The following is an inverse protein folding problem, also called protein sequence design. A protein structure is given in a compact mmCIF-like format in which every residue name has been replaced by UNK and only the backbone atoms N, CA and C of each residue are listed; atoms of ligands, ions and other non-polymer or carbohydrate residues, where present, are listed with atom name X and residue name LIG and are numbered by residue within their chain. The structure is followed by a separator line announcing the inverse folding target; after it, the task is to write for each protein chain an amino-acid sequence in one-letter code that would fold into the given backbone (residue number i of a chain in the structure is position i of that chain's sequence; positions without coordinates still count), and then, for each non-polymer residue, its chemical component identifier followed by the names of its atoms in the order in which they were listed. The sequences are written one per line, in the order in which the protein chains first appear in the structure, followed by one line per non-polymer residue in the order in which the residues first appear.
data_IF_970982306641
#
_entry.id   IF_970982306641
#
_cell.length_a   1.000
_cell.length_b   1.000
_cell.length_c   1.000
_cell.angle_alpha   90.00
_cell.angle_beta   90.00
_cell.angle_gamma   90.00
#
_symmetry.space_group_name_H-M   'P 1'
#
loop_
_entity.id
_entity.type
_entity.pdbx_description
1 polymer ?
#
# COMPACT_ATOMS: atom_id res chain seq x y z
N UNK A 1 -36.69 -54.41 -21.61
CA UNK A 1 -36.12 -55.07 -20.25
C UNK A 1 -34.78 -54.03 -20.38
N UNK A 2 -34.32 -53.56 -21.51
CA UNK A 2 -32.79 -52.72 -21.98
C UNK A 2 -33.71 -50.93 -21.27
N UNK A 3 -35.08 -50.73 -21.70
CA UNK A 3 -35.14 -49.54 -21.97
C UNK A 3 -35.47 -49.29 -20.11
N UNK A 4 -35.03 -50.08 -19.06
CA UNK A 4 -35.41 -50.08 -17.71
C UNK A 4 -34.05 -49.79 -17.16
N UNK A 5 -33.53 -50.45 -17.60
CA UNK A 5 -31.90 -51.58 -16.56
C UNK A 5 -30.92 -49.93 -16.56
N UNK A 6 -30.83 -49.48 -18.17
CA UNK A 6 -29.96 -47.95 -18.14
C UNK A 6 -30.38 -47.05 -17.41
N UNK A 7 -31.85 -46.76 -17.63
CA UNK A 7 -31.92 -45.48 -16.26
C UNK A 7 -31.76 -45.65 -14.77
N UNK A 8 -31.73 -47.45 -14.30
CA UNK A 8 -31.13 -47.79 -13.45
C UNK A 8 -29.92 -47.54 -13.00
N UNK A 9 -29.26 -47.97 -13.96
CA UNK A 9 -27.59 -48.16 -13.75
C UNK A 9 -27.22 -46.41 -13.76
N UNK A 10 -27.40 -45.69 -15.02
CA UNK A 10 -27.56 -44.14 -14.65
C UNK A 10 -27.35 -43.46 -13.52
N UNK A 11 -29.06 -43.37 -12.86
CA UNK A 11 -29.12 -42.88 -11.38
C UNK A 11 -28.89 -43.52 -10.50
N UNK A 12 -28.38 -45.00 -10.25
CA UNK A 12 -27.71 -45.68 -9.87
C UNK A 12 -26.45 -45.49 -9.24
N UNK A 13 -25.81 -45.26 -11.03
CA UNK A 13 -24.39 -44.76 -10.89
C UNK A 13 -23.65 -43.83 -10.18
N UNK A 14 -24.94 -42.85 -10.79
CA UNK A 14 -24.52 -41.05 -10.43
C UNK A 14 -24.33 -41.51 -8.69
N UNK A 15 -25.11 -41.92 -7.87
CA UNK A 15 -25.54 -41.87 -6.52
C UNK A 15 -24.52 -42.39 -5.90
N UNK A 16 -24.10 -43.76 -6.66
CA UNK A 16 -22.77 -44.42 -6.06
C UNK A 16 -21.53 -43.77 -6.04
N UNK A 17 -21.29 -43.05 -7.23
CA UNK A 17 -20.04 -42.22 -7.56
C UNK A 17 -20.53 -41.22 -6.73
N UNK A 18 -21.32 -40.04 -6.13
CA UNK A 18 -21.69 -39.25 -5.52
C UNK A 18 -21.35 -39.59 -3.71
N UNK A 19 -21.45 -40.73 -3.79
CA UNK A 19 -21.37 -41.46 -1.90
C UNK A 19 -19.91 -41.69 -2.15
N UNK A 20 -19.53 -42.45 -2.97
CA UNK A 20 -18.01 -42.93 -3.29
C UNK A 20 -17.13 -41.56 -2.86
N UNK A 21 -17.52 -40.50 -3.99
CA UNK A 21 -16.89 -38.82 -3.54
C UNK A 21 -17.16 -38.68 -2.48
N UNK A 22 -18.31 -38.38 -1.73
CA UNK A 22 -18.50 -37.71 -0.45
C UNK A 22 -17.93 -38.54 0.49
N UNK A 23 -17.33 -40.01 0.40
CA UNK A 23 -16.76 -40.85 1.82
C UNK A 23 -15.34 -40.15 1.24
N UNK A 24 -14.43 -40.23 0.01
CA UNK A 24 -13.71 -40.12 -0.15
C UNK A 24 -12.85 -38.69 0.23
N UNK A 25 -13.89 -37.59 0.08
CA UNK A 25 -14.04 -36.23 0.46
C UNK A 25 -13.67 -35.88 1.89
N UNK A 26 -14.33 -37.11 2.92
CA UNK A 26 -14.70 -37.04 4.34
C UNK A 26 -13.11 -38.17 4.87
N UNK A 27 -13.11 -38.99 3.76
CA UNK A 27 -11.77 -39.60 4.51
C UNK A 27 -10.49 -38.78 4.33
N UNK A 28 -10.38 -37.85 3.10
CA UNK A 28 -9.32 -36.79 2.96
C UNK A 28 -9.38 -35.64 4.06
N UNK A 29 -10.80 -35.54 4.35
CA UNK A 29 -10.47 -33.87 5.64
C UNK A 29 -10.60 -35.31 6.93
N UNK A 30 -10.79 -36.17 7.41
CA UNK A 30 -10.52 -37.10 8.40
C UNK A 30 -9.04 -36.93 8.44
N UNK A 31 -8.00 -37.33 7.62
CA UNK A 31 -7.13 -37.14 7.53
C UNK A 31 -6.02 -36.02 7.23
N UNK A 32 -6.37 -35.19 7.07
CA UNK A 32 -6.11 -33.54 7.20
C UNK A 32 -6.03 -33.33 8.74
N UNK A 33 -7.84 -33.75 9.22
CA UNK A 33 -7.63 -33.27 10.67
C UNK A 33 -6.98 -33.91 11.56
N UNK A 34 -6.64 -35.29 11.24
CA UNK A 34 -5.48 -36.10 12.50
C UNK A 34 -4.40 -35.50 12.50
N UNK A 35 -3.62 -34.63 11.28
CA UNK A 35 -2.13 -34.41 11.32
C UNK A 35 -2.23 -32.85 11.76
N UNK A 36 -3.09 -32.29 11.53
CA UNK A 36 -2.96 -30.74 12.65
C UNK A 36 -4.19 -30.39 12.87
N UNK A 37 -4.18 -30.89 14.30
CA UNK A 37 -5.07 -30.45 15.82
C UNK A 37 -4.77 -29.28 16.02
N UNK A 38 -3.82 -28.96 15.38
CA UNK A 38 -4.15 -26.93 15.87
C UNK A 38 -5.15 -25.87 15.03
N UNK A 39 -5.65 -26.51 13.78
CA UNK A 39 -6.67 -25.77 12.98
C UNK A 39 -7.77 -26.03 13.19
N UNK A 40 -9.30 -25.27 13.35
CA UNK A 40 -10.76 -25.83 13.64
C UNK A 40 -10.88 -26.11 12.01
N UNK A 41 -10.13 -26.02 10.77
CA UNK A 41 -10.48 -25.73 9.59
C UNK A 41 -11.37 -27.17 9.13
N UNK A 42 -10.71 -27.64 9.12
CA UNK A 42 -11.07 -29.10 8.70
C UNK A 42 -12.42 -29.62 9.04
N UNK A 43 -12.96 -29.46 10.58
CA UNK A 43 -13.96 -29.53 11.08
C UNK A 43 -15.25 -29.01 10.35
N UNK A 44 -14.62 -27.53 10.23
CA UNK A 44 -15.64 -26.47 9.53
C UNK A 44 -15.60 -26.94 8.30
N UNK A 45 -14.98 -27.46 7.20
CA UNK A 45 -14.79 -27.77 5.88
C UNK A 45 -16.26 -29.28 5.89
N UNK A 46 -16.17 -29.97 6.84
CA UNK A 46 -17.14 -31.09 6.67
C UNK A 46 -18.93 -30.38 6.70
N UNK A 47 -18.62 -29.02 7.07
CA UNK A 47 -20.11 -27.90 6.73
C UNK A 47 -20.69 -28.11 5.15
N UNK A 48 -18.93 -28.16 4.36
CA UNK A 48 -19.26 -28.14 2.84
C UNK A 48 -19.91 -29.27 2.29
N UNK A 49 -19.94 -30.57 2.83
CA UNK A 49 -20.40 -31.92 2.11
C UNK A 49 -21.49 -32.12 1.59
N UNK A 50 -22.79 -31.45 2.37
CA UNK A 50 -24.26 -31.36 2.00
C UNK A 50 -23.88 -30.92 0.47
N UNK A 51 -23.76 -29.59 0.09
CA UNK A 51 -23.92 -28.75 -0.42
C UNK A 51 -23.50 -29.19 -1.84
N UNK A 52 -21.51 -30.33 -1.96
CA UNK A 52 -20.87 -30.42 -2.87
C UNK A 52 -21.31 -31.52 -3.30
N UNK A 53 -22.07 -32.47 -2.29
CA UNK A 53 -22.66 -34.28 -2.76
C UNK A 53 -23.55 -33.73 -3.82
N UNK A 54 -24.91 -32.65 -3.29
CA UNK A 54 -25.86 -32.13 -4.32
C UNK A 54 -25.66 -31.61 -5.52
N UNK A 55 -24.68 -30.41 -5.62
CA UNK A 55 -23.65 -30.43 -7.05
C UNK A 55 -23.55 -31.67 -7.69
N UNK A 56 -22.42 -32.29 -7.12
CA UNK A 56 -21.86 -33.30 -7.81
C UNK A 56 -22.94 -34.39 -8.10
N UNK A 57 -23.74 -34.95 -7.68
CA UNK A 57 -24.82 -35.69 -7.72
C UNK A 57 -25.91 -34.85 -9.24
N UNK A 58 -26.29 -33.90 -9.11
CA UNK A 58 -27.09 -32.96 -9.90
C UNK A 58 -26.42 -33.07 -11.47
N UNK A 59 -25.12 -32.44 -10.89
CA UNK A 59 -24.25 -31.71 -12.17
C UNK A 59 -24.07 -33.85 -13.40
N UNK A 60 -23.94 -34.53 -12.44
CA UNK A 60 -23.53 -36.38 -12.84
C UNK A 60 -24.99 -36.57 -13.65
N UNK A 61 -26.29 -36.25 -13.08
CA UNK A 61 -27.49 -36.82 -13.64
C UNK A 61 -27.96 -35.60 -14.51
N UNK A 62 -27.56 -34.66 -14.81
CA UNK A 62 -27.62 -33.51 -15.66
C UNK A 62 -26.74 -33.59 -17.02
N UNK A 63 -25.46 -34.52 -16.90
CA UNK A 63 -24.77 -34.79 -17.89
C UNK A 63 -25.59 -35.95 -18.64
N UNK A 64 -25.52 -36.62 -17.34
CA UNK A 64 -26.02 -38.09 -18.60
C UNK A 64 -27.77 -38.24 -18.72
N UNK A 65 -28.50 -36.99 -18.59
CA UNK A 65 -29.71 -36.61 -18.46
C UNK A 65 -29.75 -37.14 -20.59
N UNK A 66 -28.63 -36.59 -20.94
CA UNK A 66 -28.86 -36.02 -22.74
C UNK A 66 -28.46 -37.36 -23.11
N UNK A 67 -28.17 -38.47 -22.67
CA UNK A 67 -27.79 -39.92 -23.68
C UNK A 67 -28.85 -41.17 -23.01
N UNK A 68 -29.96 -40.81 -22.44
CA UNK A 68 -30.90 -41.43 -21.59
C UNK A 68 -32.17 -41.34 -22.13
N UNK A 69 -32.44 -42.32 -23.06
CA UNK A 69 -33.69 -42.10 -24.33
C UNK A 69 -34.64 -43.18 -24.04
N UNK A 70 -35.02 -42.55 -22.92
CA UNK A 70 -36.20 -43.23 -21.82
C UNK A 70 -37.99 -42.79 -22.52
N UNK A 71 -38.72 -43.71 -23.16
CA UNK A 71 -39.74 -43.60 -23.90
C UNK A 71 -40.80 -42.72 -23.09
N UNK A 72 -40.51 -43.15 -21.35
CA UNK A 72 -41.55 -42.95 -20.54
C UNK A 72 -41.29 -41.66 -19.79
N UNK A 73 -40.04 -40.65 -20.55
CA UNK A 73 -39.69 -39.43 -20.05
C UNK A 73 -39.73 -38.38 -20.77
N UNK A 74 -40.28 -38.93 -22.48
CA UNK A 74 -40.11 -38.51 -23.60
C UNK A 74 -41.66 -37.01 -23.63
N UNK A 75 -42.43 -37.02 -23.08
CA UNK A 75 -43.07 -36.17 -22.72
C UNK A 75 -42.58 -34.70 -21.82
N UNK A 76 -42.07 -34.96 -21.17
CA UNK A 76 -41.18 -34.34 -19.80
C UNK A 76 -39.74 -33.92 -20.30
N UNK A 77 -39.37 -34.39 -21.15
CA UNK A 77 -37.83 -34.25 -20.98
C UNK A 77 -37.55 -32.68 -20.71
N UNK A 78 -37.86 -31.93 -21.48
CA UNK A 78 -37.58 -30.39 -21.10
C UNK A 78 -37.56 -30.12 -19.64
N UNK A 79 -38.92 -30.39 -18.99
CA UNK A 79 -39.31 -29.81 -17.87
C UNK A 79 -38.33 -30.67 -16.94
N UNK A 80 -37.99 -31.90 -16.92
CA UNK A 80 -36.86 -32.42 -16.03
C UNK A 80 -35.58 -31.99 -16.30
N UNK A 81 -35.40 -30.98 -17.60
CA UNK A 81 -33.53 -31.26 -17.56
C UNK A 81 -33.56 -29.95 -17.33
N UNK A 82 -35.03 -28.81 -17.11
CA UNK A 82 -34.95 -27.45 -16.31
C UNK A 82 -35.07 -27.39 -14.67
N UNK A 83 -35.49 -28.57 -14.92
CA UNK A 83 -35.63 -28.68 -12.80
C UNK A 83 -34.10 -28.68 -12.28
N UNK A 84 -33.54 -30.05 -13.18
CA UNK A 84 -32.03 -30.25 -13.02
C UNK A 84 -31.46 -28.98 -12.95
N UNK A 85 -31.42 -28.09 -14.00
CA UNK A 85 -30.62 -27.05 -14.54
C UNK A 85 -30.59 -26.07 -12.80
N UNK A 86 -31.72 -26.47 -12.37
CA UNK A 86 -32.60 -25.21 -11.62
C UNK A 86 -31.89 -25.97 -10.30
N UNK A 87 -31.57 -27.00 -9.95
CA UNK A 87 -31.48 -27.23 -8.85
C UNK A 87 -30.09 -27.78 -8.59
N UNK A 88 -29.39 -27.35 -9.77
CA UNK A 88 -27.98 -27.46 -10.11
C UNK A 88 -27.23 -26.03 -9.81
N UNK A 89 -27.82 -25.14 -9.69
CA UNK A 89 -28.03 -23.47 -10.05
C UNK A 89 -28.06 -23.21 -8.29
N UNK A 90 -28.85 -24.20 -8.14
CA UNK A 90 -29.08 -23.88 -6.11
C UNK A 90 -28.27 -24.14 -5.67
N UNK A 91 -28.19 -25.02 -5.71
CA UNK A 91 -27.19 -26.38 -5.26
C UNK A 91 -25.80 -25.50 -5.28
N UNK A 92 -25.57 -25.24 -6.42
CA UNK A 92 -23.88 -24.39 -6.50
C UNK A 92 -23.93 -23.20 -5.78
N UNK A 93 -24.94 -22.49 -5.98
CA UNK A 93 -25.13 -21.34 -4.82
C UNK A 93 -24.89 -21.40 -3.69
N UNK A 94 -25.75 -22.52 -2.89
CA UNK A 94 -25.35 -22.97 -1.48
C UNK A 94 -24.04 -23.38 -1.37
N UNK A 95 -23.60 -23.91 -2.34
CA UNK A 95 -21.71 -24.48 -1.64
C UNK A 95 -21.03 -23.65 -1.74
N UNK A 96 -20.92 -22.40 -2.79
CA UNK A 96 -20.22 -20.82 -2.60
C UNK A 96 -21.05 -20.37 -1.52
N UNK A 97 -21.59 -20.20 -1.30
CA UNK A 97 -22.41 -19.78 0.49
C UNK A 97 -21.23 -19.95 1.90
N UNK A 98 -21.91 -21.44 1.10
CA UNK A 98 -21.24 -22.42 2.78
C UNK A 98 -19.96 -22.48 2.89
N UNK A 99 -19.26 -22.53 1.59
CA UNK A 99 -17.67 -22.16 1.36
C UNK A 99 -17.01 -20.76 2.35
N UNK A 100 -17.83 -19.77 1.90
CA UNK A 100 -17.32 -18.52 2.43
C UNK A 100 -17.67 -18.33 3.78
N UNK A 101 -19.13 -18.66 4.00
CA UNK A 101 -18.96 -18.84 5.63
C UNK A 101 -18.11 -19.54 6.31
N UNK A 102 -17.83 -20.87 5.86
CA UNK A 102 -16.67 -21.76 6.89
C UNK A 102 -15.06 -20.92 6.68
N UNK A 103 -15.06 -20.08 5.41
CA UNK A 103 -14.11 -19.51 5.24
C UNK A 103 -13.33 -18.36 6.63
N UNK A 104 -14.85 -17.46 6.55
CA UNK A 104 -15.20 -16.72 7.44
C UNK A 104 -15.11 -16.81 9.18
N UNK A 105 -15.57 -18.18 9.02
CA UNK A 105 -16.07 -18.71 10.53
C UNK A 105 -14.27 -19.50 11.12
N UNK A 106 -13.76 -19.47 10.14
CA UNK A 106 -11.83 -19.92 10.44
C UNK A 106 -11.50 -18.97 10.88
N UNK A 107 -11.42 -18.05 10.13
CA UNK A 107 -10.39 -17.07 9.94
C UNK A 107 -10.98 -16.55 11.61
N UNK A 108 -12.12 -15.99 11.75
CA UNK A 108 -12.93 -15.63 13.28
C UNK A 108 -12.27 -16.65 14.18
N UNK A 109 -12.37 -17.47 14.91
CA UNK A 109 -12.01 -18.84 15.48
C UNK A 109 -10.48 -18.79 15.59
N UNK A 110 -9.84 -18.80 14.52
CA UNK A 110 -8.04 -18.55 14.44
C UNK A 110 -7.57 -17.30 15.38
N UNK A 111 -8.50 -16.11 15.27
CA UNK A 111 -7.82 -14.84 15.68
C UNK A 111 -8.94 -14.43 16.87
N UNK A 112 -9.94 -15.42 17.73
CA UNK A 112 -11.06 -15.38 18.61
C UNK A 112 -9.57 -16.29 19.42
N UNK A 113 -9.11 -17.55 19.41
CA UNK A 113 -8.07 -18.22 19.79
C UNK A 113 -6.74 -17.27 20.47
N UNK A 114 -6.28 -16.65 19.51
CA UNK A 114 -5.00 -15.57 19.86
C UNK A 114 -4.65 -14.40 20.23
N UNK A 115 -6.21 -13.64 20.24
CA UNK A 115 -6.40 -12.38 20.98
C UNK A 115 -6.82 -12.54 22.55
N UNK A 116 -6.86 -11.48 23.09
CA UNK A 116 -6.73 -11.48 25.11
C UNK A 116 -8.19 -10.51 25.52
N UNK A 117 -8.80 -9.68 24.24
CA UNK A 117 -9.40 -8.64 23.86
C UNK A 117 -10.52 -8.52 23.95
N UNK A 118 -11.52 -8.70 24.63
CA UNK A 118 -12.72 -9.25 23.89
C UNK A 118 -13.25 -8.21 23.51
N UNK A 119 -12.98 -6.56 23.51
CA UNK A 119 -13.86 -5.68 22.40
C UNK A 119 -13.06 -5.63 21.12
N UNK A 120 -11.96 -6.11 20.99
CA UNK A 120 -11.67 -6.29 19.56
C UNK A 120 -11.73 -7.42 18.84
N UNK A 121 -12.35 -8.51 19.82
CA UNK A 121 -12.97 -9.92 19.06
C UNK A 121 -14.55 -9.80 18.59
N UNK A 122 -15.05 -8.66 19.14
CA UNK A 122 -16.76 -8.33 18.99
C UNK A 122 -16.06 -7.47 18.00
N UNK A 123 -15.55 -6.76 17.82
CA UNK A 123 -15.49 -5.69 16.13
C UNK A 123 -15.54 -6.78 15.10
N UNK A 124 -14.41 -7.66 15.36
CA UNK A 124 -13.87 -8.55 14.01
C UNK A 124 -15.31 -9.39 13.82
N UNK A 125 -15.97 -9.97 14.77
CA UNK A 125 -17.16 -10.60 14.82
C UNK A 125 -18.49 -9.88 13.36
N UNK A 126 -18.52 -8.85 14.00
CA UNK A 126 -19.41 -7.66 13.27
C UNK A 126 -18.63 -7.59 11.68
N UNK A 127 -17.70 -7.12 11.59
CA UNK A 127 -16.96 -6.98 10.71
C UNK A 127 -17.23 -8.14 9.51
N UNK A 128 -17.07 -9.26 10.38
CA UNK A 128 -16.92 -10.69 9.35
C UNK A 128 -18.41 -11.21 9.18
N UNK A 129 -19.44 -10.94 10.07
CA UNK A 129 -20.64 -10.86 9.53
C UNK A 129 -21.02 -10.03 8.71
N UNK A 130 -21.06 -8.78 8.68
CA UNK A 130 -21.40 -8.13 7.16
C UNK A 130 -20.55 -8.51 6.14
N UNK A 131 -19.65 -8.49 6.00
CA UNK A 131 -19.07 -10.08 5.02
C UNK A 131 -19.79 -10.60 4.43
N UNK A 132 -19.96 -11.72 5.08
CA UNK A 132 -21.06 -12.66 4.85
C UNK A 132 -21.98 -12.53 4.29
N UNK A 133 -22.86 -11.32 5.38
CA UNK A 133 -23.66 -11.18 4.44
C UNK A 133 -24.42 -10.38 2.79
N UNK A 134 -23.14 -9.63 3.11
CA UNK A 134 -22.53 -8.97 1.19
C UNK A 134 -22.89 -10.25 0.60
N UNK A 135 -21.32 -11.18 0.62
CA UNK A 135 -21.02 -12.19 -0.20
C UNK A 135 -22.52 -13.12 -0.32
N UNK A 136 -23.33 -13.41 0.47
CA UNK A 136 -24.42 -13.96 0.84
C UNK A 136 -25.70 -13.67 -0.69
N UNK A 137 -25.86 -12.18 -0.36
CA UNK A 137 -26.67 -11.45 -1.03
C UNK A 137 -26.11 -11.16 -2.56
N UNK A 138 -25.45 -10.96 -2.90
CA UNK A 138 -24.19 -10.93 -4.26
C UNK A 138 -24.73 -12.74 -5.33
N UNK A 139 -24.49 -13.50 -4.33
CA UNK A 139 -23.97 -14.60 -4.60
C UNK A 139 -25.89 -15.44 -4.91
N UNK A 140 -26.87 -14.62 -3.77
CA UNK A 140 -28.08 -14.87 -4.05
C UNK A 140 -28.61 -14.32 -5.64
N UNK A 141 -28.34 -12.90 -5.50
CA UNK A 141 -28.46 -12.35 -6.91
C UNK A 141 -28.49 -13.11 -7.91
N UNK A 142 -26.94 -13.13 -8.19
CA UNK A 142 -26.91 -13.98 -9.14
C UNK A 142 -27.40 -15.29 -9.67
N UNK A 143 -27.28 -16.02 -8.61
CA UNK A 143 -28.14 -17.28 -8.46
C UNK A 143 -29.69 -16.94 -9.09
N UNK A 144 -30.74 -16.15 -8.53
CA UNK A 144 -31.78 -15.63 -8.93
C UNK A 144 -31.77 -15.46 -10.35
N UNK A 145 -30.87 -14.38 -10.76
CA UNK A 145 -30.97 -14.34 -12.18
C UNK A 145 -30.41 -15.58 -13.00
N UNK A 146 -29.42 -16.18 -13.19
CA UNK A 146 -29.01 -17.26 -13.81
C UNK A 146 -30.35 -18.29 -13.70
N UNK A 147 -31.01 -18.19 -12.42
CA UNK A 147 -32.34 -19.13 -12.86
C UNK A 147 -33.62 -18.48 -13.94
N UNK A 148 -33.32 -17.06 -13.95
CA UNK A 148 -34.39 -16.55 -14.13
C UNK A 148 -34.11 -16.57 -16.07
N UNK A 149 -33.02 -17.08 -16.24
CA UNK A 149 -32.31 -17.34 -17.94
C UNK A 149 -32.66 -18.41 -17.94
N UNK A 150 -33.30 -19.28 -17.06
CA UNK A 150 -33.47 -20.94 -17.58
C UNK A 150 -34.83 -20.80 -18.45
N UNK A 151 -35.99 -20.17 -18.28
CA UNK A 151 -36.79 -19.65 -18.60
C UNK A 151 -37.02 -18.80 -19.76
N UNK A 152 -37.45 -19.18 -20.87
CA UNK A 152 -37.60 -17.98 -22.17
C UNK A 152 -38.73 -17.21 -21.93
N UNK A 153 -39.49 -16.84 -20.71
CA UNK A 153 -40.52 -15.95 -20.80
C UNK A 153 -39.31 -14.90 -19.87
N UNK A 154 -38.39 -15.29 -19.01
CA UNK A 154 -37.68 -14.36 -18.14
C UNK A 154 -36.46 -13.99 -18.33
N UNK A 155 -35.86 -14.31 -19.22
CA UNK A 155 -34.83 -14.09 -20.11
C UNK A 155 -34.37 -12.78 -20.12
N UNK A 156 -35.02 -11.92 -20.51
CA UNK A 156 -34.73 -10.35 -20.70
C UNK A 156 -34.84 -10.02 -18.79
N UNK A 157 -35.66 -10.30 -18.48
CA UNK A 157 -35.58 -9.74 -16.71
C UNK A 157 -34.12 -10.32 -16.19
N UNK A 158 -33.39 -11.57 -16.50
CA UNK A 158 -32.34 -12.06 -16.11
C UNK A 158 -31.26 -11.61 -16.63
N UNK A 159 -31.30 -11.02 -17.71
CA UNK A 159 -30.23 -10.34 -18.26
C UNK A 159 -29.94 -9.19 -18.11
N UNK A 160 -31.23 -8.40 -18.03
CA UNK A 160 -31.28 -7.29 -17.49
C UNK A 160 -30.44 -7.13 -15.48
N UNK A 161 -30.79 -7.92 -14.87
CA UNK A 161 -30.13 -8.14 -13.60
C UNK A 161 -29.01 -8.58 -13.50
N UNK A 162 -28.19 -9.30 -14.46
CA UNK A 162 -26.89 -9.44 -14.80
C UNK A 162 -26.30 -8.35 -14.91
N UNK A 163 -26.80 -7.29 -16.22
CA UNK A 163 -26.28 -6.22 -16.50
C UNK A 163 -25.83 -5.26 -15.43
N UNK A 164 -27.18 -5.31 -14.66
CA UNK A 164 -27.07 -4.10 -13.26
C UNK A 164 -26.24 -4.76 -12.55
N UNK A 165 -25.88 -5.90 -12.33
CA UNK A 165 -25.30 -5.96 -11.80
C UNK A 165 -23.95 -6.06 -11.43
N UNK A 166 -23.70 -6.36 -13.43
CA UNK A 166 -22.24 -6.16 -13.56
C UNK A 166 -21.79 -4.42 -13.56
N UNK A 167 -22.35 -3.40 -13.97
CA UNK A 167 -22.33 -2.07 -13.65
C UNK A 167 -22.17 -1.92 -12.30
N UNK A 168 -23.18 -2.41 -11.29
CA UNK A 168 -22.30 -2.17 -10.00
C UNK A 168 -21.24 -2.68 -9.68
N UNK A 169 -20.89 -3.74 -10.60
CA UNK A 169 -19.50 -4.35 -10.08
C UNK A 169 -18.52 -3.45 -10.29
N UNK A 170 -18.57 -2.51 -11.67
CA UNK A 170 -17.46 -1.96 -11.77
C UNK A 170 -17.73 -0.76 -10.66
N UNK A 171 -18.65 -0.31 -10.40
CA UNK A 171 -18.92 0.99 -9.25
C UNK A 171 -17.77 0.42 -8.32
N UNK A 172 -18.18 -0.92 -7.65
CA UNK A 172 -17.92 -1.28 -6.72
C UNK A 172 -16.19 -1.37 -6.47
N UNK A 173 -15.90 -1.80 -7.75
CA UNK A 173 -14.51 -2.32 -8.36
C UNK A 173 -13.66 -1.09 -8.39
N UNK A 174 -14.11 0.07 -8.94
CA UNK A 174 -13.28 1.51 -8.86
C UNK A 174 -13.41 1.99 -7.43
N UNK A 175 -14.61 1.63 -6.62
CA UNK A 175 -14.58 2.07 -5.43
C UNK A 175 -13.51 1.64 -4.36
N UNK A 176 -12.98 0.40 -4.95
CA UNK A 176 -12.67 -0.45 -4.33
C UNK A 176 -10.72 -0.42 -4.86
N UNK A 177 -10.14 0.10 -5.90
CA UNK A 177 -9.20 0.15 -6.31
C UNK A 177 -8.07 0.47 -5.42
N UNK A 178 -7.97 1.32 -4.51
CA UNK A 178 -7.03 2.42 -3.96
C UNK A 178 -6.42 0.83 -3.11
N UNK A 179 -8.10 0.33 -2.21
CA UNK A 179 -7.53 -1.10 -1.04
C UNK A 179 -6.80 -2.34 -2.29
N UNK A 180 -7.21 -2.31 -2.87
CA UNK A 180 -6.58 -3.25 -3.85
C UNK A 180 -5.41 -3.34 -4.34
N UNK A 181 -4.55 -2.14 -4.82
CA UNK A 181 -3.93 -1.42 -4.77
C UNK A 181 -2.67 -1.33 -3.67
N UNK A 182 -3.22 -0.94 -2.59
CA UNK A 182 -2.27 -1.71 -1.17
C UNK A 182 -2.50 -2.69 -0.83
N UNK A 183 -2.70 -3.84 -1.26
CA UNK A 183 -2.75 -4.90 -1.35
C UNK A 183 -1.67 -5.61 -1.91
N UNK A 184 -1.95 -5.41 -3.35
CA UNK A 184 -0.75 -5.45 -4.26
C UNK A 184 0.43 -5.06 -4.01
N UNK A 185 0.40 -3.96 -3.60
CA UNK A 185 1.65 -3.43 -2.93
C UNK A 185 2.61 -4.16 -1.93
N UNK A 186 1.38 -4.43 -1.08
CA UNK A 186 1.79 -5.08 0.36
C UNK A 186 2.19 -6.79 0.01
N UNK A 187 1.95 -7.18 -1.18
CA UNK A 187 2.60 -8.45 -1.65
C UNK A 187 3.73 -8.46 -2.56
N UNK A 188 3.90 -7.20 -3.18
CA UNK A 188 4.90 -6.96 -3.97
C UNK A 188 6.35 -6.36 -3.21
N UNK A 189 5.94 -5.97 -1.93
CA UNK A 189 7.12 -5.38 -0.70
C UNK A 189 7.54 -7.45 -0.25
N UNK A 190 6.12 -7.78 -0.13
CA UNK A 190 6.68 -8.99 1.19
C UNK A 190 7.43 -10.31 -0.19
N UNK A 191 7.10 -10.34 -1.48
CA UNK A 191 7.75 -10.96 -2.47
C UNK A 191 9.15 -10.06 -2.78
N UNK A 192 8.91 -9.61 -3.32
CA UNK A 192 10.50 -8.39 -3.93
C UNK A 192 11.14 -8.08 -3.52
N UNK A 193 11.41 -8.39 -2.39
CA UNK A 193 12.53 -8.28 -1.59
C UNK A 193 12.80 -6.56 -1.42
N UNK A 194 12.32 -5.67 -1.66
CA UNK A 194 12.34 -4.12 -2.25
C UNK A 194 12.88 -3.55 -0.85
N UNK A 195 12.42 -3.92 0.63
CA UNK A 195 12.50 -3.19 1.78
C UNK A 195 12.50 -4.54 2.73
N UNK A 196 13.06 -4.65 3.72
CA UNK A 196 12.76 -4.97 4.54
C UNK A 196 12.95 -4.47 6.13
N UNK A 197 12.32 -5.12 7.66
CA UNK A 197 12.80 -4.42 8.82
C UNK A 197 13.86 -4.16 9.22
N UNK A 198 14.25 -2.84 9.46
CA UNK A 198 15.66 -2.69 10.12
C UNK A 198 16.12 -1.94 9.01
N UNK A 199 15.34 -2.05 7.16
CA UNK A 199 16.09 -0.86 6.37
C UNK A 199 16.31 0.56 6.93
N UNK A 200 17.27 1.33 6.64
CA UNK A 200 17.59 2.91 6.71
C UNK A 200 17.32 3.05 5.23
N UNK A 201 15.79 4.14 5.12
CA UNK A 201 15.41 4.16 3.80
C UNK A 201 14.94 5.90 3.78
N UNK A 202 15.21 6.48 2.73
CA UNK A 202 14.82 8.05 2.71
C UNK A 202 13.75 8.48 1.75
N UNK A 203 12.68 8.38 2.51
CA UNK A 203 11.22 8.84 1.75
C UNK A 203 11.23 10.20 2.03
N UNK A 204 10.53 10.99 0.93
CA UNK A 204 10.21 12.50 0.63
C UNK A 204 11.35 13.40 1.56
N UNK A 205 11.88 13.08 1.52
CA UNK A 205 13.65 13.43 2.18
C UNK A 205 13.40 13.33 3.50
N UNK A 206 12.88 12.54 4.24
CA UNK A 206 12.84 12.17 5.68
C UNK A 206 13.60 10.66 5.47
N UNK A 207 14.73 10.37 6.63
CA UNK A 207 15.20 9.53 6.49
C UNK A 207 14.66 8.73 7.85
N UNK A 208 15.22 7.18 7.70
CA UNK A 208 14.77 6.35 9.08
C UNK A 208 14.90 5.24 8.62
N UNK A 209 14.43 4.22 9.98
CA UNK A 209 14.43 2.98 10.35
C UNK A 209 13.17 2.51 9.57
N UNK A 210 13.20 0.91 9.06
CA UNK A 210 11.68 0.63 9.00
C UNK A 210 11.49 -0.07 10.18
N UNK A 211 10.44 0.34 10.60
CA UNK A 211 9.74 -0.76 12.65
C UNK A 211 8.83 -1.45 11.85
N UNK A 212 8.24 -1.47 10.79
CA UNK A 212 6.91 -2.36 10.74
C UNK A 212 6.44 -2.71 9.24
N UNK A 213 6.38 -3.35 8.50
CA UNK A 213 5.74 -3.24 7.46
C UNK A 213 4.53 -4.42 7.37
N UNK A 214 3.34 -4.04 7.06
CA UNK A 214 2.18 -5.01 6.52
C UNK A 214 1.97 -4.79 5.60
N UNK A 215 0.45 -5.91 5.08
CA UNK A 215 0.18 -5.74 3.92
C UNK A 215 -0.84 -4.19 3.34
N UNK A 216 -1.01 -3.12 4.52
CA UNK A 216 -1.58 -2.38 3.97
C UNK A 216 -0.66 -0.64 4.58
N UNK A 217 -0.01 -0.72 5.15
CA UNK A 217 1.05 0.15 5.37
C UNK A 217 2.37 -0.27 6.02
N UNK A 218 3.12 1.18 5.63
CA UNK A 218 4.85 1.02 6.09
C UNK A 218 4.86 1.60 7.29
N UNK A 219 5.52 1.66 7.79
CA UNK A 219 5.82 2.24 9.10
C UNK A 219 7.63 2.61 9.41
N UNK A 220 7.94 3.82 9.06
CA UNK A 220 9.07 4.47 9.02
C UNK A 220 9.70 4.84 10.53
N UNK A 221 10.96 5.04 11.61
CA UNK A 221 11.08 5.70 12.80
C UNK A 221 11.78 6.54 11.98
N UNK A 222 11.77 7.71 12.39
CA UNK A 222 12.74 9.04 12.12
C UNK A 222 13.75 8.71 13.19
N UNK A 223 14.93 9.60 12.91
CA UNK A 223 15.78 9.69 13.40
C UNK A 223 15.60 10.73 15.11
N UNK A 224 14.63 11.46 14.89
CA UNK A 224 13.92 11.75 16.25
C UNK A 224 12.95 11.26 16.66
N UNK A 225 12.82 10.00 16.40
CA UNK A 225 11.67 8.88 17.27
C UNK A 225 10.09 8.83 16.68
N UNK A 226 10.05 10.25 15.39
CA UNK A 226 8.93 10.14 15.15
C UNK A 226 8.75 9.00 14.31
N UNK A 227 7.35 8.33 14.03
CA UNK A 227 7.12 7.47 13.07
C UNK A 227 6.02 8.01 12.40
N UNK A 228 6.53 8.04 10.90
CA UNK A 228 5.78 7.95 9.31
C UNK A 228 5.57 6.93 9.22
N UNK A 229 3.91 6.60 8.80
CA UNK A 229 3.43 5.79 8.67
C UNK A 229 2.28 5.90 7.37
N UNK A 230 3.09 5.28 6.20
CA UNK A 230 2.25 5.56 5.02
C UNK A 230 1.45 4.31 4.16
N UNK A 231 0.70 4.25 3.21
CA UNK A 231 0.34 3.12 2.81
C UNK A 231 1.03 2.53 1.61
N UNK A 232 1.29 1.17 1.78
CA UNK A 232 2.41 0.63 1.05
C UNK A 232 2.11 0.70 -0.52
N UNK A 233 1.13 1.19 -1.11
CA UNK A 233 1.06 1.73 -2.58
C UNK A 233 1.89 2.88 -2.84
N UNK A 234 1.78 4.32 -1.58
CA UNK A 234 2.30 4.81 -1.64
C UNK A 234 3.93 4.82 -2.13
N UNK A 235 4.69 3.96 -0.92
CA UNK A 235 5.95 3.92 -1.03
C UNK A 235 6.33 2.97 -2.20
N UNK A 236 5.71 1.91 -2.72
CA UNK A 236 6.06 1.35 -3.91
C UNK A 236 6.30 1.87 -5.16
N UNK A 237 4.82 3.27 -5.27
CA UNK A 237 4.50 3.65 -6.59
C UNK A 237 5.61 4.82 -6.48
N UNK A 238 6.56 5.51 -5.53
CA UNK A 238 7.38 6.27 -5.52
C UNK A 238 8.63 6.11 -5.35
N UNK A 239 9.74 6.74 -6.31
CA UNK A 239 11.21 6.10 -5.56
C UNK A 239 11.54 6.95 -4.53
N UNK A 240 12.15 5.69 -3.88
CA UNK A 240 12.83 6.28 -2.22
C UNK A 240 14.24 5.23 -2.67
N UNK A 241 14.86 5.99 -1.73
CA UNK A 241 16.32 5.58 -1.39
C UNK A 241 16.40 4.40 -0.17
N UNK A 242 17.00 3.48 -0.57
CA UNK A 242 17.69 2.03 0.37
C UNK A 242 18.64 2.56 0.61
N UNK A 243 19.31 2.94 1.65
CA UNK A 243 21.08 2.51 2.40
C UNK A 243 21.14 1.29 2.78
N UNK A 244 20.54 0.61 2.80
CA UNK A 244 21.03 -0.75 3.36
C UNK A 244 21.21 -1.58 2.67
N UNK A 245 20.51 -1.54 1.11
CA UNK A 245 20.54 -2.53 0.41
C UNK A 245 21.62 -3.17 -0.48
N UNK A 246 22.93 -3.13 -1.27
CA UNK A 246 23.42 -3.81 -1.84
C UNK A 246 24.65 -3.60 -1.35
N UNK A 247 25.07 -2.95 -0.18
CA UNK A 247 26.41 -3.06 0.38
C UNK A 247 26.14 -2.00 1.32
N UNK A 248 26.72 -1.65 2.27
CA UNK A 248 26.65 -0.36 3.24
C UNK A 248 27.51 0.24 2.56
N UNK A 249 28.15 0.13 2.19
CA UNK A 249 29.54 1.53 1.97
C UNK A 249 28.30 2.77 1.29
N UNK A 250 28.93 3.58 1.89
CA UNK A 250 28.23 4.72 1.49
C UNK A 250 29.33 6.06 1.03
N UNK A 251 28.68 6.92 0.57
CA UNK A 251 29.54 7.98 -0.21
C UNK A 251 28.82 9.38 0.19
N UNK A 252 29.61 10.09 0.94
CA UNK A 252 28.81 11.75 0.98
C UNK A 252 29.61 12.85 0.69
N UNK A 253 28.78 13.48 0.24
CA UNK A 253 29.52 15.19 0.15
C UNK A 253 29.39 15.99 1.35
N UNK A 254 30.65 16.94 1.43
CA UNK A 254 30.31 18.24 1.96
C UNK A 254 30.51 19.10 1.43
N UNK A 255 29.78 20.73 1.30
CA UNK A 255 30.51 21.64 0.65
C UNK A 255 30.47 22.72 1.22
N UNK A 256 31.31 23.73 1.06
CA UNK A 256 31.92 24.94 1.58
C UNK A 256 31.57 25.97 0.11
N UNK A 257 30.81 27.18 0.78
CA UNK A 257 31.21 28.25 0.18
C UNK A 257 31.97 29.04 0.46
N UNK A 258 33.46 29.27 -0.38
CA UNK A 258 34.70 30.54 0.25
C UNK A 258 34.61 30.97 -0.84
N UNK A 259 35.82 32.00 -0.36
CA UNK A 259 36.13 33.31 -1.17
C UNK A 259 37.10 32.52 -2.21
N UNK A 260 37.01 33.15 -3.12
CA UNK A 260 38.29 33.21 -4.79
C UNK A 260 39.57 32.64 -3.80
N UNK A 261 40.02 33.19 -2.89
CA UNK A 261 41.18 33.39 -2.38
C UNK A 261 41.56 32.05 -1.38
N UNK A 262 40.73 31.38 -1.22
CA UNK A 262 40.58 29.86 -0.65
C UNK A 262 41.53 29.11 -0.99
N UNK A 263 42.78 28.66 -0.18
CA UNK A 263 44.06 27.86 -0.14
C UNK A 263 43.20 26.30 -0.71
N UNK A 264 42.82 26.01 -1.78
CA UNK A 264 42.21 25.05 -2.03
C UNK A 264 43.34 23.74 -1.83
N UNK A 265 44.68 24.19 -2.39
CA UNK A 265 45.43 22.51 -1.89
C UNK A 265 45.84 22.41 -0.59
N UNK A 266 46.08 23.51 0.54
CA UNK A 266 46.39 23.11 2.00
C UNK A 266 45.06 22.86 2.15
N UNK A 267 43.47 22.75 1.55
CA UNK A 267 42.64 22.05 2.24
C UNK A 267 42.40 20.79 2.12
N UNK A 268 43.04 20.72 0.71
CA UNK A 268 43.30 18.80 0.43
C UNK A 268 43.95 17.93 1.64
N UNK A 269 45.41 18.62 1.65
CA UNK A 269 46.20 18.51 3.11
C UNK A 269 45.31 18.31 4.31
N UNK A 270 44.61 19.33 4.63
CA UNK A 270 43.82 19.45 6.06
C UNK A 270 42.72 18.27 5.76
N UNK A 271 42.16 17.93 4.79
CA UNK A 271 41.47 17.20 4.61
C UNK A 271 41.72 15.28 5.05
N UNK A 272 42.91 15.23 4.48
CA UNK A 272 43.72 14.12 4.61
C UNK A 272 43.94 13.85 6.25
N UNK A 273 44.60 14.92 6.58
CA UNK A 273 44.46 15.06 8.12
C UNK A 273 43.50 14.47 9.32
N UNK A 274 42.21 15.23 8.63
CA UNK A 274 40.64 15.07 9.23
C UNK A 274 39.90 13.58 9.05
N UNK A 275 40.36 13.40 7.67
CA UNK A 275 40.18 12.40 8.10
C UNK A 275 40.88 11.01 8.51
N UNK A 276 41.96 10.94 8.65
CA UNK A 276 43.07 9.67 9.50
C UNK A 276 42.90 9.90 10.86
N UNK A 277 42.06 11.04 11.07
CA UNK A 277 41.62 11.01 12.65
C UNK A 277 40.44 10.74 13.17
N UNK A 278 39.46 10.21 11.54
CA UNK A 278 38.37 10.00 11.96
C UNK A 278 37.91 8.65 12.15
N UNK A 279 37.82 8.13 13.22
CA UNK A 279 37.59 6.76 12.90
C UNK A 279 36.37 6.34 12.43
N UNK A 280 35.72 6.83 11.81
CA UNK A 280 34.23 6.66 10.65
C UNK A 280 34.30 6.40 10.00
N UNK A 281 35.57 7.10 9.37
CA UNK A 281 35.83 7.04 7.65
C UNK A 281 36.95 5.48 7.35
N UNK A 282 36.28 4.65 6.52
CA UNK A 282 36.18 3.68 5.88
C UNK A 282 37.88 3.71 5.34
N UNK A 283 38.80 4.16 4.92
CA UNK A 283 39.79 4.66 4.43
C UNK A 283 39.64 4.17 2.82
N UNK A 284 38.63 4.35 2.26
CA UNK A 284 38.49 3.59 0.72
C UNK A 284 38.79 4.65 0.07
N UNK A 285 37.95 6.08 -0.32
CA UNK A 285 38.56 7.13 -1.01
C UNK A 285 37.53 8.48 -0.12
N UNK A 286 38.43 9.51 -0.86
CA UNK A 286 38.16 11.20 -0.57
C UNK A 286 38.37 11.91 -1.75
N UNK A 287 37.83 12.81 -1.63
CA UNK A 287 38.51 14.16 -2.75
C UNK A 287 38.07 15.57 -2.60
N UNK A 288 38.36 16.58 -2.93
CA UNK A 288 38.29 17.88 -2.78
C UNK A 288 38.42 18.94 -4.05
N UNK A 289 37.44 19.23 -4.63
CA UNK A 289 37.68 20.21 -5.71
C UNK A 289 36.65 20.99 -5.61
N UNK A 290 36.98 22.29 -6.27
CA UNK A 290 36.47 23.15 -7.03
C UNK A 290 35.13 22.79 -7.71
N UNK A 291 33.61 22.45 -7.43
CA UNK A 291 32.65 22.19 -7.82
C UNK A 291 31.72 23.69 -8.88
N UNK A 292 32.42 25.12 -8.20
CA UNK A 292 30.99 25.84 -8.95
C UNK A 292 31.52 26.98 -8.61
N UNK A 293 31.08 28.32 -9.72
CA UNK A 293 32.08 29.54 -9.19
C UNK A 293 30.89 30.41 -9.19
N UNK A 294 30.31 31.29 -8.32
CA UNK A 294 29.81 32.38 -8.59
C UNK A 294 30.56 33.52 -8.61
N UNK A 295 30.13 35.01 -8.96
CA UNK A 295 30.78 36.35 -8.60
C UNK A 295 31.15 36.47 -7.67
N UNK A 296 30.31 35.96 -6.18
CA UNK A 296 31.32 36.46 -5.12
C UNK A 296 32.23 35.09 -4.19
N UNK A 297 31.53 33.77 -4.56
CA UNK A 297 32.49 32.87 -3.92
C UNK A 297 32.21 31.72 -5.18
N UNK A 298 33.15 30.82 -4.02
CA UNK A 298 33.53 28.95 -4.80
C UNK A 298 32.76 27.90 -4.04
N UNK A 299 32.41 27.48 -4.58
CA UNK A 299 31.59 26.44 -4.03
C UNK A 299 33.01 25.32 -3.79
N UNK A 300 33.41 24.85 -2.89
CA UNK A 300 34.25 23.54 -2.58
C UNK A 300 33.43 21.99 -2.18
N UNK A 301 33.58 21.22 -2.77
CA UNK A 301 33.20 20.15 -2.61
C UNK A 301 34.23 19.31 -1.88
N UNK A 302 34.02 18.79 -1.16
CA UNK A 302 34.58 16.91 -0.43
C UNK A 302 33.45 15.75 -0.19
N UNK A 303 33.88 15.23 -1.08
CA UNK A 303 33.83 13.73 -1.39
C UNK A 303 34.37 12.77 -0.28
N UNK A 304 33.71 12.16 0.15
CA UNK A 304 33.88 10.83 1.78
C UNK A 304 33.47 9.58 1.49
N UNK A 305 33.89 8.45 2.06
CA UNK A 305 33.12 7.75 2.10
C UNK A 305 32.98 7.01 3.34
N UNK A 306 32.52 6.10 3.86
CA UNK A 306 32.10 5.56 5.04
C UNK A 306 31.37 3.89 4.99
N UNK A 307 31.41 3.36 6.04
CA UNK A 307 31.08 2.07 6.35
C UNK A 307 29.71 1.67 6.16
N UNK A 308 29.04 2.55 6.50
CA UNK A 308 27.43 2.63 6.69
C UNK A 308 26.53 4.28 6.62
N UNK A 309 25.63 4.34 6.94
CA UNK A 309 24.70 5.62 6.86
C UNK A 309 25.04 6.12 8.38
N UNK A 310 24.98 5.73 9.22
CA UNK A 310 25.66 6.31 10.83
C UNK A 310 26.99 6.99 10.42
N UNK A 311 27.25 6.15 9.91
CA UNK A 311 29.35 6.24 9.54
C UNK A 311 29.31 8.05 8.93
N UNK A 312 28.52 7.74 7.94
CA UNK A 312 28.88 8.94 6.37
C UNK A 312 28.43 10.29 7.29
N UNK A 313 27.54 10.18 8.01
CA UNK A 313 27.05 11.08 8.75
C UNK A 313 28.29 12.06 9.80
N UNK A 314 28.75 10.54 10.35
CA UNK A 314 29.84 10.94 11.38
C UNK A 314 30.97 11.73 10.82
N UNK A 315 31.32 11.12 9.71
CA UNK A 315 32.48 11.92 8.67
C UNK A 315 32.16 13.30 8.34
N UNK A 316 30.95 13.20 7.64
CA UNK A 316 30.98 14.87 7.02
C UNK A 316 30.61 15.50 8.20
N UNK A 317 30.07 15.72 9.68
CA UNK A 317 30.08 16.49 10.51
C UNK A 317 31.56 16.92 11.00
N UNK A 318 32.46 15.56 10.86
CA UNK A 318 33.66 16.11 11.86
C UNK A 318 34.27 17.07 10.64
N UNK A 319 34.41 16.42 9.33
CA UNK A 319 35.19 17.49 8.17
C UNK A 319 34.39 18.24 7.99
N UNK A 320 33.14 18.82 8.15
CA UNK A 320 32.90 20.50 7.93
C UNK A 320 32.88 21.04 9.35
N UNK A 321 33.17 20.41 10.25
CA UNK A 321 33.52 21.48 12.04
C UNK A 321 34.87 21.84 11.43
N UNK A 322 36.11 20.73 11.80
CA UNK A 322 37.52 20.98 11.69
C UNK A 322 37.47 21.49 10.42
N UNK A 323 37.26 21.76 8.92
CA UNK A 323 37.69 22.31 8.17
C UNK A 323 37.31 23.94 8.22
N UNK A 324 36.24 24.37 9.03
CA UNK A 324 35.38 25.74 9.29
C UNK A 324 36.38 25.87 10.49
N UNK A 325 36.80 25.54 10.99
CA UNK A 325 37.68 25.71 12.39
C UNK A 325 38.85 25.77 11.73
N UNK A 326 39.76 25.48 10.97
CA UNK A 326 41.04 25.08 10.82
C UNK A 326 41.02 26.65 10.16
N UNK A 327 39.77 26.48 8.64
CA UNK A 327 39.95 27.55 7.57
C UNK A 327 39.29 28.90 8.76
N UNK A 328 39.02 29.10 9.74
CA UNK A 328 38.44 30.88 10.76
C UNK A 328 40.29 30.51 11.56
N UNK A 329 40.73 29.87 11.59
CA UNK A 329 42.47 30.24 12.69
C UNK A 329 43.25 30.26 11.89
N UNK A 330 43.31 29.53 10.59
CA UNK A 330 44.53 30.21 9.71
C UNK A 330 44.46 30.75 8.52
N UNK A 331 43.20 30.74 7.79
CA UNK A 331 42.94 31.31 6.60
C UNK A 331 41.55 32.12 6.80
N UNK A 332 41.45 32.84 7.53
CA UNK A 332 39.84 33.75 7.88
C UNK A 332 39.93 34.48 6.72
N UNK A 333 40.73 34.95 5.63
CA UNK A 333 40.17 35.28 4.42
C UNK A 333 39.34 34.75 3.33
N UNK A 334 39.74 33.31 3.75
CA UNK A 334 38.85 31.95 2.77
C UNK A 334 37.08 32.39 2.85
N UNK A 335 37.37 32.74 4.31
CA UNK A 335 35.33 32.70 4.46
C UNK A 335 34.77 33.67 4.05
N UNK A 336 33.90 33.72 3.20
CA UNK A 336 32.82 34.53 2.79
C UNK A 336 32.77 35.74 3.48
N UNK A 337 33.15 37.14 3.30
CA UNK A 337 32.76 38.15 3.76
C UNK A 337 31.75 38.83 3.47
N UNK A 338 30.77 39.56 3.58
CA UNK A 338 29.93 40.75 3.40
C UNK A 338 30.26 42.11 3.54
N UNK A 339 30.80 42.91 2.88
CA UNK A 339 31.16 44.11 2.59
C UNK A 339 30.03 45.15 2.68
N UNK A 340 29.61 45.27 3.42
CA UNK A 340 28.94 46.56 3.40
C UNK A 340 29.61 47.73 3.60
N UNK A 341 29.90 48.11 1.95
CA UNK A 341 30.20 49.49 1.87
C UNK A 341 28.54 50.61 2.72
N UNK A 342 28.89 51.71 3.65
CA UNK A 342 28.13 52.18 3.71
C UNK A 342 27.97 53.52 1.98
N UNK A 343 26.25 53.69 1.49
CA UNK A 343 25.94 54.11 0.31
C UNK A 343 26.89 55.48 0.66
N UNK A 344 27.64 56.19 -0.06
CA UNK A 344 28.22 57.01 -0.12
C UNK A 344 26.77 57.77 -0.61
N UNK A 345 26.60 58.89 0.65
CA UNK A 345 25.28 59.54 0.51
C UNK A 345 25.62 60.76 -1.21
N UNK A 346 24.95 60.55 -1.52
CA UNK A 346 25.47 62.21 -2.56
C UNK A 346 25.71 63.17 -1.79
N UNK A 347 26.67 64.25 -2.32
CA UNK A 347 27.10 65.21 -1.24
C UNK A 347 26.28 66.22 -1.76
N UNK A 348 25.27 66.72 -0.85
CA UNK A 348 24.42 68.06 -1.33
C UNK A 348 23.15 67.76 -1.50
N UNK A 349 22.36 68.38 -1.18
CA UNK A 349 20.88 68.63 -0.58
C UNK A 349 19.81 68.59 -1.57
N UNK A 350 20.02 67.38 -2.58
CA UNK A 350 19.35 67.04 -3.56
C UNK A 350 18.25 66.14 -3.12
N UNK A 351 18.21 65.65 -1.91
CA UNK A 351 16.93 64.90 -1.12
C UNK A 351 15.91 65.84 -0.53
N UNK A 352 16.13 67.32 -0.48
CA UNK A 352 15.15 67.85 -0.30
C UNK A 352 14.16 68.33 -1.24
N UNK A 353 14.87 68.43 -2.46
CA UNK A 353 13.67 68.75 -3.62
C UNK A 353 12.88 67.05 -3.87
N UNK A 354 13.57 66.14 -3.92
CA UNK A 354 12.68 64.60 -3.96
C UNK A 354 11.80 64.72 -2.57
N UNK A 355 11.53 65.30 -1.56
CA UNK A 355 10.93 64.56 -0.80
C UNK A 355 9.81 65.81 -0.59
N UNK A 356 9.29 66.95 -2.22
CA UNK A 356 8.76 68.15 -1.72
C UNK A 356 7.87 68.60 0.03
N UNK A 357 9.01 68.40 0.65
CA UNK A 357 8.64 69.02 2.32
C UNK A 357 8.45 70.55 2.10
N UNK A 358 7.32 70.94 1.25
CA UNK A 358 6.88 72.54 1.93
C UNK A 358 6.77 72.69 3.08
N UNK A 359 7.79 73.11 4.02
CA UNK A 359 7.32 73.45 5.65
C UNK A 359 6.45 75.05 5.68
N UNK A 360 5.28 74.17 5.21
CA UNK A 360 3.98 74.99 5.71
C UNK A 360 3.15 74.88 6.78
N UNK A 361 3.33 75.97 7.81
CA UNK A 361 2.81 75.76 8.68
C UNK A 361 1.30 75.02 9.06
N UNK A 362 1.39 73.97 10.34
CA UNK A 362 -0.03 73.38 10.41
C UNK A 362 -1.24 74.17 10.84
N UNK A 363 -2.00 74.17 10.03
CA UNK A 363 -3.33 74.50 9.95
C UNK A 363 -4.08 73.56 11.42
N UNK A 364 -4.60 74.00 12.18
CA UNK A 364 -5.25 73.18 13.02
C UNK A 364 -6.80 73.12 12.54
N UNK A 365 -6.91 72.26 12.06
CA UNK A 365 -8.42 71.43 12.25
C UNK A 365 -8.87 70.31 11.92
N UNK A 366 -9.15 69.53 13.25
CA UNK A 366 -9.40 67.93 13.22
C UNK A 366 -10.47 67.21 12.01
N UNK A 367 -10.06 66.13 11.93
CA UNK A 367 -11.00 65.23 11.51
C UNK A 367 -10.26 64.04 11.38
N UNK A 368 -10.05 63.28 12.03
CA UNK A 368 -9.26 61.63 12.11
C UNK A 368 -10.34 60.77 11.13
N UNK A 369 -10.12 60.44 9.92
CA UNK A 369 -11.12 59.54 9.64
C UNK A 369 -11.15 57.99 10.55
N UNK A 370 -11.95 57.50 10.47
CA UNK A 370 -11.99 55.79 10.59
C UNK A 370 -12.04 54.95 10.04
N UNK A 371 -11.50 53.92 9.90
CA UNK A 371 -11.26 52.85 8.66
C UNK A 371 -12.38 51.99 8.55
N UNK A 372 -13.00 51.89 7.14
CA UNK A 372 -13.72 51.50 6.61
C UNK A 372 -13.65 49.77 6.81
N UNK A 373 -14.58 48.75 7.08
CA UNK A 373 -15.03 47.35 7.72
C UNK A 373 -14.62 46.68 6.10
N UNK A 374 -13.91 46.19 6.04
CA UNK A 374 -13.78 45.43 4.89
C UNK A 374 -14.89 43.97 4.75
N UNK A 375 -15.62 43.94 3.51
CA UNK A 375 -16.78 43.02 4.24
C UNK A 375 -16.52 41.35 3.73
N UNK A 376 -17.16 41.00 4.61
CA UNK A 376 -17.28 39.60 4.48
C UNK A 376 -17.72 38.72 3.19
N UNK A 377 -17.17 38.06 2.44
CA UNK A 377 -17.72 36.97 1.75
C UNK A 377 -17.79 35.92 2.28
N UNK A 378 -19.14 35.99 2.00
CA UNK A 378 -19.79 34.65 2.69
C UNK A 378 -19.41 33.47 1.39
N UNK A 379 -19.94 32.29 2.32
CA UNK A 379 -19.68 31.31 1.35
C UNK A 379 -20.68 30.19 1.44
N UNK A 380 -21.12 30.23 0.33
CA UNK A 380 -22.43 29.25 0.07
C UNK A 380 -21.13 27.65 -0.22
#
# INVERSE_FOLDING_TARGET
MENVLRPMLVVGGSLVVTLALGWLVDLLLRRADSRHHETPVWGLLRLCRPPLQVVICTALLRASFDQLRIDVIRDNRAAIGQVLTLVLIAASAWLVIRVAATIVQSSYARYATSTRDPARVRRVRTQVTLIQRVVTAVVATVAVAAMLLTFPAMRTVGTSMLASAGVLGIVAGVAAQSTLGNLFAGFQIAFGDMVRIGDTVVVDGEWGTVEEITLTFLAVRTWDERRITMPVSYFTSKPFENWSRGGVQMTGTVFFQLDHSAPIAAMRDRLRDILGECAAWDGRDWSLAVTDTTPTTIEVRAVVTAKDADDIWTVRCAVREQMIGWLRDHHPYALPRVVTSPAALPPGDHWRELTGADTGRPSANGRVPTPEKAPRTGRG
#
